data_IF_960513746702
#
_entry.id   IF_960513746702
#
_cell.length_a   1.000
_cell.length_b   1.000
_cell.length_c   1.000
_cell.angle_alpha   90.00
_cell.angle_beta   90.00
_cell.angle_gamma   90.00
#
_symmetry.space_group_name_H-M   'P 1'
#
loop_
_entity.id
_entity.type
_entity.pdbx_description
1 polymer ?
#
# COMPACT_ATOMS: atom_id res chain seq x y z
N UNK A 1 -15.74 9.59 4.15
CA UNK A 1 -16.11 10.18 4.80
C UNK A 1 -17.09 10.33 5.94
N UNK A 2 -16.97 11.26 6.59
CA UNK A 2 -18.08 11.02 7.87
C UNK A 2 -19.24 11.21 8.24
N UNK A 3 -20.11 11.40 6.92
CA UNK A 3 -21.19 11.54 6.70
C UNK A 3 -21.74 9.98 6.69
N UNK A 4 -21.06 9.25 5.67
CA UNK A 4 -21.27 7.76 4.85
C UNK A 4 -20.95 6.85 6.28
N UNK A 5 -19.94 7.19 6.87
CA UNK A 5 -19.10 5.57 8.34
C UNK A 5 -20.76 5.52 8.85
N UNK A 6 -20.40 4.50 9.14
CA UNK A 6 -21.36 3.81 10.38
C UNK A 6 -21.31 4.89 11.44
N UNK A 7 -22.86 4.98 12.54
CA UNK A 7 -22.87 5.56 13.80
C UNK A 7 -21.72 4.72 14.60
N UNK A 8 -21.15 5.00 15.59
CA UNK A 8 -19.77 4.73 16.28
C UNK A 8 -19.06 4.30 15.69
N UNK A 9 -19.26 4.39 14.39
CA UNK A 9 -17.63 3.71 13.02
C UNK A 9 -16.58 4.58 13.30
N UNK A 10 -15.33 3.85 12.67
CA UNK A 10 -13.90 5.20 12.53
C UNK A 10 -13.82 5.69 11.07
N UNK A 11 -13.28 6.56 10.48
CA UNK A 11 -12.41 6.72 9.39
C UNK A 11 -10.86 7.07 9.83
N UNK A 12 -10.17 5.82 8.92
CA UNK A 12 -8.59 6.12 9.30
C UNK A 12 -8.11 6.42 7.73
N UNK A 13 -7.03 7.28 8.71
CA UNK A 13 -6.14 8.19 7.15
C UNK A 13 -5.02 7.85 6.98
N UNK A 14 -4.14 7.89 6.30
CA UNK A 14 -2.89 7.83 6.08
C UNK A 14 -1.80 8.64 5.00
N UNK A 15 -2.78 9.28 4.24
CA UNK A 15 -2.17 10.53 3.38
C UNK A 15 -3.30 11.45 2.70
N UNK A 16 -2.85 12.07 2.41
CA UNK A 16 -3.97 13.68 1.49
C UNK A 16 -3.47 13.52 0.33
N UNK A 17 -3.42 12.90 -0.24
CA UNK A 17 -2.96 12.71 -2.37
C UNK A 17 -3.57 14.18 -2.94
N UNK A 18 -4.69 14.78 -2.43
CA UNK A 18 -5.21 15.83 -3.24
C UNK A 18 -5.21 16.94 -2.40
N UNK A 19 -4.25 17.01 -0.98
CA UNK A 19 -3.60 17.96 -0.54
C UNK A 19 -4.10 17.65 1.18
N UNK A 20 -3.16 18.47 1.95
CA UNK A 20 -3.33 18.03 3.38
C UNK A 20 -4.60 19.00 4.19
N UNK A 21 -4.63 19.89 3.72
CA UNK A 21 -5.70 20.65 4.49
C UNK A 21 -7.20 19.96 4.12
N UNK A 22 -8.55 19.25 4.94
CA UNK A 22 -9.51 18.49 4.82
C UNK A 22 -9.93 19.09 5.77
N UNK A 23 -11.94 19.92 5.43
CA UNK A 23 -12.52 19.88 6.35
C UNK A 23 -13.66 18.76 6.53
N UNK A 24 -14.53 18.82 7.54
CA UNK A 24 -14.90 18.02 7.90
C UNK A 24 -16.29 18.54 8.62
N UNK A 25 -18.08 17.57 8.24
CA UNK A 25 -18.97 18.57 8.89
C UNK A 25 -18.90 17.69 10.83
N UNK A 26 -18.32 18.18 11.62
CA UNK A 26 -18.31 18.12 12.53
C UNK A 26 -19.38 17.53 12.83
N UNK A 27 -20.69 17.65 12.79
CA UNK A 27 -22.29 16.92 13.04
C UNK A 27 -22.52 15.82 12.61
N UNK A 28 -21.55 15.37 11.97
CA UNK A 28 -21.44 13.74 11.59
C UNK A 28 -20.60 12.96 12.50
N UNK A 29 -19.68 13.49 12.79
CA UNK A 29 -18.46 13.40 14.07
C UNK A 29 -19.33 13.15 15.07
N UNK A 30 -19.43 14.10 15.79
CA UNK A 30 -19.56 14.04 17.15
C UNK A 30 -21.52 13.15 17.66
N UNK A 31 -22.33 14.19 16.42
CA UNK A 31 -23.68 13.36 16.87
C UNK A 31 -24.20 11.77 16.99
N UNK A 32 -22.92 11.14 16.37
CA UNK A 32 -23.28 9.85 15.86
C UNK A 32 -21.81 8.65 16.41
N UNK A 33 -20.81 9.71 17.60
CA UNK A 33 -19.87 9.14 18.15
C UNK A 33 -18.85 8.62 17.50
N UNK A 34 -18.59 9.05 15.96
CA UNK A 34 -17.65 8.41 14.93
C UNK A 34 -15.96 8.50 15.85
N UNK A 35 -15.20 8.15 15.46
CA UNK A 35 -13.83 8.01 15.11
C UNK A 35 -13.10 9.05 14.23
N UNK A 36 -12.32 9.75 14.16
CA UNK A 36 -11.22 10.06 13.02
C UNK A 36 -9.99 9.79 13.41
N UNK A 37 -9.35 8.87 12.92
CA UNK A 37 -7.94 8.12 13.29
C UNK A 37 -6.99 8.49 12.42
N UNK A 38 -5.51 9.20 12.53
CA UNK A 38 -4.68 9.49 11.41
C UNK A 38 -3.99 7.37 12.14
N UNK A 39 -3.11 7.05 10.99
CA UNK A 39 -2.27 6.12 10.98
C UNK A 39 -0.77 5.90 9.74
N UNK A 40 -0.09 6.03 10.52
CA UNK A 40 1.03 6.11 9.61
C UNK A 40 1.90 4.38 9.60
N UNK A 41 2.12 3.99 8.20
CA UNK A 41 3.25 2.64 8.28
C UNK A 41 2.42 2.03 9.38
N UNK A 42 3.02 0.58 9.77
CA UNK A 42 3.69 -0.59 10.71
C UNK A 42 4.99 -0.25 11.41
N UNK A 43 4.31 -0.74 12.45
CA UNK A 43 5.14 -1.58 13.56
C UNK A 43 5.70 -3.09 12.76
N UNK A 44 6.98 -3.34 13.80
CA UNK A 44 7.87 -4.09 13.10
C UNK A 44 6.60 -5.68 13.49
N UNK A 45 6.02 -5.80 14.13
CA UNK A 45 5.04 -6.50 14.58
C UNK A 45 4.15 -6.43 13.89
N UNK A 46 3.49 -5.50 13.84
CA UNK A 46 2.29 -5.64 12.45
C UNK A 46 2.65 -5.86 10.86
N UNK A 47 3.94 -5.86 10.57
CA UNK A 47 4.65 -5.78 9.62
C UNK A 47 5.25 -7.96 8.94
N UNK A 48 5.16 -8.43 10.55
CA UNK A 48 5.37 -9.93 10.43
C UNK A 48 3.91 -10.48 10.26
N UNK A 49 2.62 -10.05 11.01
CA UNK A 49 1.49 -10.81 10.75
C UNK A 49 1.02 -10.50 9.02
N UNK A 50 1.64 -9.00 8.30
CA UNK A 50 0.87 -8.81 7.17
C UNK A 50 1.90 -10.05 6.78
N UNK A 51 3.35 -9.99 6.21
CA UNK A 51 4.00 -11.34 5.64
C UNK A 51 3.55 -12.68 6.21
N UNK A 52 3.17 -13.28 7.45
CA UNK A 52 2.45 -14.05 7.49
C UNK A 52 0.89 -14.48 6.54
N UNK A 53 0.14 -13.29 6.61
CA UNK A 53 -0.39 -14.02 5.54
C UNK A 53 -0.31 -14.05 4.32
N UNK A 54 0.65 -13.25 3.99
CA UNK A 54 1.14 -13.34 2.29
C UNK A 54 1.59 -14.79 2.14
N UNK A 55 2.47 -15.57 3.21
CA UNK A 55 3.05 -16.33 3.09
C UNK A 55 1.89 -17.93 3.31
N UNK A 56 0.91 -17.45 4.02
CA UNK A 56 -0.01 -18.22 4.18
C UNK A 56 -1.15 -18.13 2.72
N UNK A 57 -0.89 -17.42 2.11
CA UNK A 57 -2.20 -16.91 0.70
C UNK A 57 -3.20 -16.65 1.12
N UNK A 58 -3.41 -16.23 2.44
CA UNK A 58 -4.78 -15.16 2.61
C UNK A 58 -4.52 -13.81 2.45
N UNK A 59 -3.66 -13.49 1.69
CA UNK A 59 -3.41 -11.98 1.24
C UNK A 59 -2.46 -12.12 0.06
N UNK A 60 -2.82 -11.51 -1.05
CA UNK A 60 -2.45 -11.35 -2.45
C UNK A 60 -1.34 -10.08 -2.84
N UNK A 61 -0.31 -10.07 -3.03
CA UNK A 61 0.96 -8.90 -3.30
C UNK A 61 -0.14 -8.31 -4.02
N UNK A 62 -0.82 -8.47 -4.68
CA UNK A 62 -1.53 -7.60 -6.51
C UNK A 62 -0.62 -6.99 -7.18
N UNK A 63 0.47 -7.74 -7.75
CA UNK A 63 1.35 -7.17 -8.33
C UNK A 63 1.33 -7.16 -9.79
N UNK A 64 1.25 -5.83 -10.52
CA UNK A 64 0.68 -5.35 -11.53
C UNK A 64 1.73 -5.42 -12.74
N UNK A 65 2.99 -5.01 -12.40
CA UNK A 65 4.10 -4.31 -13.10
C UNK A 65 5.52 -5.45 -12.64
N UNK A 66 6.38 -5.59 -13.56
CA UNK A 66 7.60 -6.05 -12.63
C UNK A 66 8.89 -5.92 -13.75
N UNK A 67 9.62 -4.55 -13.97
CA UNK A 67 10.44 -4.74 -14.68
C UNK A 67 11.81 -4.81 -14.58
N UNK A 68 12.74 -4.09 -15.44
CA UNK A 68 14.31 -4.19 -14.95
C UNK A 68 14.74 -2.97 -14.70
N UNK A 69 16.28 -3.50 -13.58
CA UNK A 69 16.79 -2.20 -13.62
C UNK A 69 16.53 -1.09 -13.96
N UNK A 70 16.79 -1.08 -15.39
CA UNK A 70 16.83 0.13 -15.92
C UNK A 70 15.61 1.58 -16.22
N UNK A 71 14.59 0.37 -15.83
CA UNK A 71 13.34 1.18 -16.26
C UNK A 71 13.15 1.82 -14.57
N UNK A 72 13.39 1.45 -13.90
CA UNK A 72 13.13 2.50 -12.14
C UNK A 72 12.68 3.84 -12.67
N UNK A 73 13.21 4.46 -13.15
CA UNK A 73 12.94 6.21 -13.98
C UNK A 73 11.97 6.23 -14.33
N UNK A 74 11.74 5.47 -15.49
CA UNK A 74 10.18 5.02 -15.65
C UNK A 74 8.96 4.69 -15.59
N UNK A 75 8.87 3.99 -14.39
CA UNK A 75 8.03 3.41 -13.15
C UNK A 75 7.77 4.60 -12.51
N UNK A 76 9.10 5.20 -11.74
CA UNK A 76 8.35 6.01 -10.64
C UNK A 76 7.62 7.40 -11.82
N UNK A 77 7.73 7.49 -12.57
CA UNK A 77 6.83 8.44 -13.64
C UNK A 77 5.61 8.46 -13.87
N UNK A 78 5.63 7.19 -14.51
CA UNK A 78 4.30 6.52 -14.15
C UNK A 78 3.37 6.35 -12.92
N UNK A 79 4.07 6.11 -11.86
CA UNK A 79 3.20 6.63 -10.74
C UNK A 79 3.40 7.91 -10.19
N UNK A 80 4.03 8.60 -10.64
CA UNK A 80 3.29 10.21 -10.32
C UNK A 80 2.63 10.97 -11.38
N UNK A 81 2.77 10.70 -12.58
CA UNK A 81 1.45 10.76 -13.53
C UNK A 81 0.33 9.99 -13.21
N UNK A 82 0.33 9.06 -12.62
CA UNK A 82 -0.88 8.30 -12.10
C UNK A 82 -1.29 7.27 -13.46
N UNK A 83 -0.64 6.74 -14.38
CA UNK A 83 -0.87 6.02 -14.88
C UNK A 83 -0.22 4.37 -15.59
N UNK A 84 0.05 4.11 -13.88
CA UNK A 84 0.31 2.94 -14.06
C UNK A 84 -0.94 1.64 -13.60
N UNK A 85 -0.42 0.50 -14.43
CA UNK A 85 -1.76 -0.34 -13.88
C UNK A 85 -1.80 -0.93 -12.41
N UNK A 86 -3.35 -0.97 -12.29
CA UNK A 86 -3.71 -1.18 -10.50
C UNK A 86 -3.21 -2.18 -9.78
N UNK A 87 -2.34 -1.82 -8.95
CA UNK A 87 -2.00 -3.06 -8.41
C UNK A 87 -0.50 -2.48 -8.00
N UNK A 88 0.33 -3.02 -7.22
CA UNK A 88 1.81 -2.86 -6.83
C UNK A 88 3.24 -3.37 -8.21
N UNK A 89 3.71 -2.43 -8.24
CA UNK A 89 4.84 -2.27 -9.32
C UNK A 89 6.03 -3.09 -8.71
N UNK A 90 7.30 -4.05 -9.32
CA UNK A 90 8.51 -4.21 -8.54
C UNK A 90 9.51 -3.54 -9.42
N UNK A 91 10.69 -4.16 -9.43
CA UNK A 91 11.57 -4.18 -10.17
C UNK A 91 12.78 -5.04 -10.02
N UNK A 92 13.56 -5.74 -11.11
CA UNK A 92 14.47 -7.15 -10.59
C UNK A 92 16.07 -5.58 -10.48
N UNK A 93 16.37 -6.42 -9.80
CA UNK A 93 18.01 -5.95 -9.02
C UNK A 93 18.39 -6.84 -9.72
N UNK A 94 19.14 -7.81 -8.68
CA UNK A 94 20.10 -8.40 -9.43
C UNK A 94 19.43 -9.62 -9.59
N UNK A 95 17.95 -10.30 -10.10
CA UNK A 95 17.23 -11.25 -10.32
C UNK A 95 17.28 -11.38 -11.74
N UNK A 96 17.81 -12.38 -12.75
CA UNK A 96 18.16 -12.00 -13.98
C UNK A 96 16.68 -12.17 -14.18
N UNK A 97 15.54 -12.67 -14.01
CA UNK A 97 14.73 -12.61 -14.51
C UNK A 97 13.37 -12.60 -13.71
N UNK A 98 12.08 -12.63 -13.83
CA UNK A 98 10.80 -12.84 -13.24
C UNK A 98 10.59 -14.16 -12.91
N UNK A 99 9.68 -14.30 -11.31
CA UNK A 99 9.81 -15.81 -11.15
C UNK A 99 11.06 -16.19 -10.71
N UNK A 100 11.73 -15.80 -10.86
CA UNK A 100 13.06 -16.38 -9.48
C UNK A 100 12.86 -16.34 -8.29
N UNK A 101 12.54 -17.68 -7.28
CA UNK A 101 12.31 -17.70 -5.76
C UNK A 101 13.90 -18.09 -4.97
N UNK A 102 14.78 -18.69 -5.73
CA UNK A 102 16.00 -19.19 -5.18
C UNK A 102 17.09 -18.50 -5.35
N UNK A 103 18.14 -18.51 -4.48
CA UNK A 103 19.74 -18.50 -4.83
C UNK A 103 19.95 -19.51 -5.68
N UNK A 104 20.48 -20.19 -6.70
CA UNK A 104 21.72 -20.91 -7.28
C UNK A 104 23.00 -20.31 -7.01
N UNK A 105 23.43 -20.57 -5.63
CA UNK A 105 24.83 -20.34 -5.78
C UNK A 105 25.79 -21.21 -6.37
N UNK A 106 26.49 -20.62 -7.07
CA UNK A 106 27.22 -21.91 -7.30
C UNK A 106 28.25 -22.45 -6.35
N UNK A 107 28.00 -23.92 -6.60
CA UNK A 107 28.80 -24.81 -5.30
C UNK A 107 30.41 -24.38 -5.38
N UNK A 108 30.32 -24.04 -4.11
CA UNK A 108 32.04 -24.00 -3.76
C UNK A 108 33.15 -24.26 -4.08
#
# INVERSE_FOLDING_TARGET
SMYLCDNAGMVVICGGTSGYNGDVDLRHLWMRSKRLQGSHYAGTRECREVIELVGTGMLDPCLSACETFQDIGRMHQMMHDNVHPSGNMAVLVNAPRRGESTLELPAA
#
